data_IF_924304448027
#
_entry.id   IF_924304448027
#
_cell.length_a   1.000
_cell.length_b   1.000
_cell.length_c   1.000
_cell.angle_alpha   90.00
_cell.angle_beta   90.00
_cell.angle_gamma   90.00
#
_symmetry.space_group_name_H-M   'P 1'
#
loop_
_entity.id
_entity.type
_entity.pdbx_description
1 polymer ?
#
# COMPACT_ATOMS: atom_id res chain seq x y z
N UNK A 1 57.53 46.35 35.34
CA UNK A 1 57.66 44.74 35.07
C UNK A 1 56.31 43.84 35.50
N UNK A 2 55.25 44.46 35.19
CA UNK A 2 53.89 43.70 35.86
C UNK A 2 53.15 43.28 35.07
N UNK A 3 53.22 43.75 33.12
CA UNK A 3 51.90 43.53 32.11
C UNK A 3 51.94 42.29 32.01
N UNK A 4 52.76 41.55 32.00
CA UNK A 4 52.95 39.84 31.43
C UNK A 4 52.00 39.09 32.20
N UNK A 5 51.69 39.25 33.20
CA UNK A 5 51.18 38.23 34.09
C UNK A 5 49.59 38.05 34.12
N UNK A 6 49.03 38.98 33.51
CA UNK A 6 47.33 39.30 33.68
C UNK A 6 47.08 38.65 31.79
N UNK A 7 47.70 38.54 31.05
CA UNK A 7 47.10 37.76 29.60
C UNK A 7 47.03 36.49 29.78
N UNK A 8 48.22 35.83 30.60
CA UNK A 8 47.87 34.11 30.67
C UNK A 8 46.42 33.79 31.29
N UNK A 9 45.90 34.57 32.38
CA UNK A 9 44.61 34.27 32.95
C UNK A 9 43.32 34.13 32.09
N UNK A 10 43.40 34.92 31.32
CA UNK A 10 42.33 35.33 30.63
C UNK A 10 42.02 34.03 29.14
N UNK A 11 43.34 33.99 28.65
CA UNK A 11 43.36 32.75 27.72
C UNK A 11 43.53 31.80 28.35
N UNK A 12 43.33 31.41 29.47
CA UNK A 12 43.10 30.42 30.11
C UNK A 12 41.64 29.86 30.41
N UNK A 13 40.83 31.11 30.98
CA UNK A 13 39.44 30.93 31.39
C UNK A 13 38.65 30.86 29.91
N UNK A 14 39.15 31.56 29.26
CA UNK A 14 38.32 30.95 27.54
C UNK A 14 38.49 29.84 26.91
N UNK A 15 39.63 29.33 27.14
CA UNK A 15 39.31 27.81 26.58
C UNK A 15 39.26 26.60 27.55
N UNK A 16 38.90 26.89 28.61
CA UNK A 16 38.29 26.18 29.55
C UNK A 16 36.56 25.97 29.55
N UNK A 17 36.09 27.36 28.87
CA UNK A 17 34.73 27.80 29.02
C UNK A 17 34.15 27.43 27.48
N UNK A 18 35.29 27.37 26.05
CA UNK A 18 34.62 26.89 25.19
C UNK A 18 34.87 25.01 25.25
N UNK A 19 35.05 24.28 26.37
CA UNK A 19 35.43 22.71 26.79
C UNK A 19 34.10 22.47 27.67
N UNK A 20 33.29 22.80 27.98
CA UNK A 20 32.13 22.89 28.93
C UNK A 20 31.03 23.21 27.80
N UNK A 21 30.64 23.42 26.73
CA UNK A 21 29.47 24.22 25.91
C UNK A 21 29.72 22.74 24.52
N UNK A 22 30.38 21.87 24.77
CA UNK A 22 30.39 20.73 23.43
C UNK A 22 29.54 19.23 24.20
N UNK A 23 28.71 19.32 25.21
CA UNK A 23 28.48 17.99 25.50
C UNK A 23 27.08 17.68 25.58
N UNK A 24 26.10 18.32 25.18
CA UNK A 24 24.79 17.33 25.31
C UNK A 24 23.99 17.07 23.33
N UNK A 25 24.99 15.88 22.92
CA UNK A 25 24.15 15.73 21.85
C UNK A 25 23.97 14.36 22.43
N UNK A 26 22.19 14.81 22.96
CA UNK A 26 20.97 13.69 23.01
C UNK A 26 21.06 13.23 21.40
N UNK A 27 21.74 11.88 21.41
CA UNK A 27 21.59 10.95 20.60
C UNK A 27 19.79 10.30 20.67
N UNK A 28 19.04 10.73 20.30
CA UNK A 28 17.75 10.02 20.12
C UNK A 28 18.14 8.59 19.53
N UNK A 29 17.54 7.71 20.73
CA UNK A 29 17.46 6.66 20.05
C UNK A 29 16.03 5.85 19.51
N UNK A 30 16.55 6.11 18.40
CA UNK A 30 15.30 5.57 17.38
C UNK A 30 15.08 4.68 17.65
N UNK A 31 14.04 4.00 17.79
CA UNK A 31 13.54 2.56 18.06
C UNK A 31 12.90 1.74 17.15
N UNK A 32 14.82 1.21 16.26
CA UNK A 32 14.10 1.11 14.97
C UNK A 32 13.01 -0.88 15.56
N UNK A 33 11.89 -0.70 13.97
CA UNK A 33 10.95 -1.17 13.97
C UNK A 33 11.30 -2.85 14.45
N UNK A 34 10.56 -4.18 15.13
CA UNK A 34 10.62 -5.24 15.41
C UNK A 34 10.03 -5.77 14.71
N UNK A 35 11.14 -6.93 14.57
CA UNK A 35 10.80 -8.05 13.60
C UNK A 35 10.15 -9.05 14.64
N UNK A 36 8.80 -9.47 14.02
CA UNK A 36 7.48 -9.89 14.91
C UNK A 36 7.43 -11.28 14.21
N UNK A 37 7.58 -11.56 13.12
CA UNK A 37 7.35 -12.92 12.42
C UNK A 37 8.14 -12.99 11.21
N UNK A 38 9.04 -14.30 11.51
CA UNK A 38 10.14 -14.45 10.48
C UNK A 38 9.59 -15.60 9.40
N UNK A 39 9.02 -15.08 7.96
CA UNK A 39 8.27 -15.84 7.26
C UNK A 39 9.50 -16.47 6.08
N UNK A 40 9.90 -17.56 5.55
CA UNK A 40 11.23 -18.13 5.11
C UNK A 40 11.78 -17.15 4.42
N UNK A 41 12.21 -16.53 3.47
CA UNK A 41 13.54 -15.44 3.80
C UNK A 41 12.91 -14.12 4.13
N UNK A 42 12.00 -13.82 4.42
CA UNK A 42 11.35 -12.10 4.83
C UNK A 42 10.76 -11.96 6.14
N UNK A 43 10.58 -11.23 6.35
CA UNK A 43 10.38 -10.80 7.98
C UNK A 43 9.12 -10.06 7.54
N UNK A 44 8.07 -9.94 8.99
CA UNK A 44 6.86 -8.99 9.47
C UNK A 44 7.11 -8.31 10.31
N UNK A 45 7.11 -7.07 10.41
CA UNK A 45 7.69 -5.87 11.57
C UNK A 45 5.99 -5.44 11.95
N UNK A 46 6.44 -5.52 13.64
CA UNK A 46 5.70 -5.07 14.24
C UNK A 46 4.52 -3.94 14.13
N UNK A 47 5.31 -2.49 13.34
CA UNK A 47 4.35 -1.52 12.79
C UNK A 47 3.90 -2.17 11.95
N UNK A 48 3.81 -2.89 11.01
CA UNK A 48 3.05 -3.56 9.55
C UNK A 48 1.87 -4.31 10.24
N UNK A 49 1.75 -5.63 11.29
CA UNK A 49 0.68 -5.62 11.87
C UNK A 49 0.13 -4.69 12.43
N UNK A 50 0.91 -3.32 13.26
CA UNK A 50 0.00 -2.46 14.07
C UNK A 50 -0.98 -1.75 13.04
N UNK A 51 -0.27 -1.48 11.94
CA UNK A 51 -0.88 -0.41 10.63
C UNK A 51 -2.23 -1.45 9.98
N UNK A 52 -1.73 -2.88 10.31
CA UNK A 52 -3.07 -3.72 9.13
C UNK A 52 -3.74 -3.97 10.19
N UNK A 53 -3.84 -4.06 11.51
CA UNK A 53 -4.64 -4.11 12.87
C UNK A 53 -5.71 -2.72 12.76
N UNK A 54 -5.15 -1.52 13.01
CA UNK A 54 -5.78 -0.74 13.00
C UNK A 54 -6.41 -0.19 11.54
N UNK A 55 -6.08 -0.50 9.91
CA UNK A 55 -6.67 -0.27 9.06
C UNK A 55 -8.16 -1.35 8.65
N UNK A 56 -7.85 -2.46 9.64
CA UNK A 56 -8.72 -3.21 9.11
C UNK A 56 -10.43 -2.80 10.15
N UNK A 57 -9.54 -2.52 11.36
CA UNK A 57 -11.20 -2.19 12.42
C UNK A 57 -11.40 -0.91 11.74
N UNK A 58 -10.88 0.27 11.36
CA UNK A 58 -11.21 1.20 10.81
C UNK A 58 -12.31 0.70 9.34
N UNK A 59 -11.90 -0.04 8.95
CA UNK A 59 -12.47 -0.70 7.66
C UNK A 59 -14.36 -1.19 8.06
N UNK A 60 -13.91 -2.04 9.64
CA UNK A 60 -15.14 -2.96 9.82
C UNK A 60 -16.18 -1.36 10.49
N UNK A 61 -15.77 -0.53 11.17
CA UNK A 61 -16.85 0.61 11.82
C UNK A 61 -16.99 1.30 10.60
N UNK A 62 -16.23 1.33 9.57
CA UNK A 62 -16.86 2.31 8.44
C UNK A 62 -17.98 1.55 7.51
N UNK A 63 -17.96 0.37 7.62
CA UNK A 63 -18.90 -0.91 7.25
C UNK A 63 -19.91 -1.00 8.16
N UNK A 64 -19.95 -0.33 9.20
CA UNK A 64 -21.05 -0.38 10.31
C UNK A 64 -20.95 -1.90 10.94
N UNK A 65 -19.81 -2.89 10.85
CA UNK A 65 -19.90 -4.08 11.44
C UNK A 65 -19.88 -4.21 12.96
N UNK A 66 -20.14 -5.27 13.01
CA UNK A 66 -19.97 -5.51 14.88
C UNK A 66 -18.41 -5.94 14.97
N UNK A 67 -17.56 -5.63 15.58
CA UNK A 67 -16.21 -5.55 16.04
C UNK A 67 -16.31 -6.86 16.54
N UNK A 68 -15.09 -7.42 15.78
CA UNK A 68 -14.61 -9.15 16.39
C UNK A 68 -13.93 -8.71 17.90
N UNK A 69 -13.14 -9.84 18.63
CA UNK A 69 -12.23 -9.75 19.51
C UNK A 69 -11.21 -9.58 18.86
N UNK A 70 -10.30 -9.10 19.77
CA UNK A 70 -8.90 -8.46 19.05
C UNK A 70 -8.20 -9.46 18.95
N UNK A 71 -7.91 -10.81 19.51
CA UNK A 71 -7.37 -11.84 19.01
C UNK A 71 -7.84 -12.49 17.82
N UNK A 72 -8.96 -12.11 17.30
CA UNK A 72 -9.51 -12.71 16.61
C UNK A 72 -9.24 -12.05 14.90
N UNK A 73 -9.06 -10.56 15.44
CA UNK A 73 -8.66 -9.54 14.55
C UNK A 73 -6.55 -10.11 14.11
N UNK A 74 -6.18 -10.59 15.06
CA UNK A 74 -4.71 -10.45 15.15
C UNK A 74 -4.31 -11.83 14.40
N UNK A 75 -4.79 -12.67 14.57
CA UNK A 75 -4.45 -13.84 13.78
C UNK A 75 -5.02 -13.79 12.47
N UNK A 76 -6.16 -13.36 11.87
CA UNK A 76 -6.61 -12.64 10.69
C UNK A 76 -5.31 -11.99 9.94
N UNK A 77 -4.81 -10.79 10.87
CA UNK A 77 -3.94 -10.24 10.49
C UNK A 77 -2.78 -10.88 9.85
N UNK A 78 -2.34 -11.92 11.12
CA UNK A 78 -0.98 -12.48 11.13
C UNK A 78 -1.65 -13.38 9.81
N UNK A 79 -2.24 -14.19 9.75
CA UNK A 79 -2.19 -15.00 8.73
C UNK A 79 -2.37 -14.70 7.02
N UNK A 80 -2.72 -13.30 6.94
CA UNK A 80 -2.78 -11.98 5.71
C UNK A 80 -1.54 -11.85 5.65
N UNK A 81 -0.56 -11.06 6.54
CA UNK A 81 0.56 -10.74 6.08
C UNK A 81 1.31 -11.93 5.63
N UNK A 82 1.40 -13.19 6.37
CA UNK A 82 1.91 -14.33 6.19
C UNK A 82 2.01 -14.84 4.47
N UNK A 83 0.48 -14.58 4.31
CA UNK A 83 0.26 -15.18 3.25
C UNK A 83 0.89 -14.44 2.28
N UNK A 84 0.73 -13.27 2.28
CA UNK A 84 1.40 -12.14 1.44
C UNK A 84 2.76 -12.01 1.42
N UNK A 85 3.36 -12.16 2.21
CA UNK A 85 5.11 -12.22 2.29
C UNK A 85 5.12 -13.21 1.64
N UNK A 86 4.73 -14.50 1.63
CA UNK A 86 5.26 -16.17 1.02
C UNK A 86 4.68 -15.69 -0.70
N UNK A 87 3.58 -14.81 -1.36
CA UNK A 87 3.55 -14.27 -2.29
C UNK A 87 4.46 -13.35 -3.21
N UNK A 88 4.85 -12.64 -2.46
CA UNK A 88 6.25 -11.71 -2.35
C UNK A 88 7.14 -12.78 -2.99
N UNK A 89 7.54 -13.27 -1.74
CA UNK A 89 8.69 -15.03 -2.05
C UNK A 89 8.94 -15.07 -3.65
N UNK A 90 7.43 -15.67 -3.85
CA UNK A 90 6.69 -16.93 -4.98
C UNK A 90 6.85 -15.52 -6.26
N UNK A 91 6.47 -14.39 -6.23
CA UNK A 91 7.16 -13.49 -7.35
C UNK A 91 8.72 -12.94 -7.34
N UNK A 92 9.12 -12.83 -6.54
CA UNK A 92 10.68 -12.77 -6.90
C UNK A 92 11.30 -14.13 -7.09
N UNK A 93 11.17 -15.28 -6.39
CA UNK A 93 11.64 -16.60 -7.47
C UNK A 93 10.95 -16.87 -9.00
N UNK A 94 9.73 -15.99 -9.36
CA UNK A 94 9.34 -16.26 -10.39
C UNK A 94 9.81 -14.74 -11.61
N UNK A 95 10.38 -14.08 -11.21
CA UNK A 95 11.42 -13.25 -11.64
C UNK A 95 9.83 -11.77 -12.11
N UNK A 96 8.96 -11.81 -11.60
CA UNK A 96 7.42 -10.48 -11.49
C UNK A 96 8.31 -9.71 -10.91
N UNK A 97 8.11 -8.78 -11.75
CA UNK A 97 8.34 -7.27 -11.72
C UNK A 97 7.81 -5.96 -12.00
N UNK A 98 7.27 -5.06 -11.36
CA UNK A 98 5.91 -3.91 -11.59
C UNK A 98 6.95 -2.78 -11.95
N UNK A 99 7.14 -2.04 -13.15
CA UNK A 99 7.81 -1.17 -13.85
C UNK A 99 7.03 -0.05 -13.40
N UNK A 100 8.13 1.27 -12.58
CA UNK A 100 7.52 2.54 -12.24
C UNK A 100 6.38 3.10 -13.40
N UNK A 101 6.40 2.96 -14.52
CA UNK A 101 5.28 3.26 -15.85
C UNK A 101 4.07 2.93 -15.33
N UNK A 102 4.02 1.58 -15.12
CA UNK A 102 2.89 0.93 -14.80
C UNK A 102 2.10 0.93 -13.12
N UNK A 103 2.99 0.96 -12.06
CA UNK A 103 2.93 1.71 -10.82
C UNK A 103 2.55 3.10 -10.94
N UNK A 104 3.15 4.09 -12.08
CA UNK A 104 2.20 5.51 -12.36
C UNK A 104 0.96 5.21 -12.74
N UNK A 105 0.51 4.31 -13.75
CA UNK A 105 -0.56 4.25 -14.52
C UNK A 105 -1.86 4.12 -13.42
N UNK A 106 -1.36 2.42 -12.92
CA UNK A 106 -2.17 2.40 -11.65
C UNK A 106 -2.48 3.40 -10.72
N UNK A 107 -1.77 4.04 -9.76
CA UNK A 107 -1.96 5.14 -8.83
C UNK A 107 -2.81 6.27 -9.43
N UNK A 108 -2.42 6.77 -11.06
CA UNK A 108 -3.16 7.75 -11.39
C UNK A 108 -4.78 7.14 -11.51
N UNK A 109 -5.15 6.14 -12.04
CA UNK A 109 -6.12 5.32 -12.31
C UNK A 109 -7.05 4.99 -11.04
N UNK A 110 -5.95 4.68 -9.37
CA UNK A 110 -6.85 5.19 -8.29
C UNK A 110 -7.20 6.40 -7.88
N UNK A 111 -6.29 7.48 -8.29
CA UNK A 111 -6.35 9.20 -7.99
C UNK A 111 -7.83 9.37 -9.03
N UNK A 112 -8.11 8.96 -10.36
CA UNK A 112 -9.30 9.16 -11.59
C UNK A 112 -10.80 8.64 -10.22
N UNK A 113 -10.43 7.23 -9.53
CA UNK A 113 -12.01 6.81 -8.99
C UNK A 113 -11.92 7.23 -7.95
N UNK A 114 -11.63 8.06 -7.42
CA UNK A 114 -11.53 9.04 -5.95
C UNK A 114 -11.91 10.10 -6.50
N UNK A 115 -12.34 10.54 -7.92
CA UNK A 115 -11.89 12.11 -8.31
C UNK A 115 -10.82 12.63 -7.98
N UNK A 116 -9.40 12.68 -7.72
CA UNK A 116 -8.22 13.38 -7.93
C UNK A 116 -7.35 13.40 -8.68
N UNK A 117 -6.78 14.09 -8.62
CA UNK A 117 -5.55 14.67 -9.60
C UNK A 117 -4.60 13.76 -8.90
N UNK A 118 -3.63 13.39 -9.40
CA UNK A 118 -2.34 13.03 -8.85
C UNK A 118 -2.07 13.65 -7.43
N UNK A 119 -1.62 15.11 -7.95
CA UNK A 119 -1.49 16.08 -6.78
C UNK A 119 -2.12 16.66 -5.82
N UNK A 120 -3.91 16.33 -6.17
CA UNK A 120 -4.72 16.37 -4.91
C UNK A 120 -4.79 15.05 -4.54
N UNK A 121 -4.13 13.71 -4.68
CA UNK A 121 -3.75 12.54 -4.36
C UNK A 121 -3.48 12.43 -2.90
N UNK A 122 -2.37 13.03 -3.45
CA UNK A 122 -0.86 12.75 -2.89
C UNK A 122 -1.12 13.92 -1.45
N UNK A 123 -1.74 14.77 -1.68
CA UNK A 123 -2.33 16.13 -0.92
C UNK A 123 -2.90 15.64 0.31
N UNK A 124 -4.47 14.75 -0.66
CA UNK A 124 -5.30 13.72 0.51
C UNK A 124 -5.07 12.72 1.46
N UNK A 125 -3.63 12.08 0.64
CA UNK A 125 -2.66 10.72 1.52
C UNK A 125 -1.95 11.62 2.57
N UNK A 126 -1.17 12.72 2.73
CA UNK A 126 -0.52 13.62 3.68
C UNK A 126 -1.42 13.87 4.50
N UNK A 127 -2.77 14.78 4.29
CA UNK A 127 -3.88 14.86 5.28
C UNK A 127 -4.18 13.89 6.07
N UNK A 128 -4.11 12.59 5.76
CA UNK A 128 -4.81 11.44 6.34
C UNK A 128 -3.27 11.01 7.39
N UNK A 129 -1.86 11.39 7.06
CA UNK A 129 -0.65 11.06 7.93
C UNK A 129 -0.63 9.77 7.09
N UNK A 130 -0.61 9.42 5.95
CA UNK A 130 -0.01 8.55 5.06
C UNK A 130 1.12 8.75 3.92
N UNK A 131 2.10 8.25 3.79
CA UNK A 131 3.22 8.83 2.91
C UNK A 131 2.90 8.05 1.90
N UNK A 132 3.11 8.98 0.75
CA UNK A 132 2.88 8.74 -0.28
C UNK A 132 4.05 7.52 -0.90
N UNK A 133 5.46 7.61 -0.65
CA UNK A 133 6.04 6.23 -1.14
C UNK A 133 5.79 5.31 -0.50
N UNK A 134 5.23 5.14 0.93
CA UNK A 134 4.96 3.65 1.31
C UNK A 134 3.42 3.29 0.85
N UNK A 135 2.66 4.41 0.66
CA UNK A 135 1.43 4.04 -0.39
C UNK A 135 1.97 3.23 -2.09
N UNK A 136 3.10 3.94 -2.22
CA UNK A 136 3.34 3.61 -3.72
C UNK A 136 3.95 2.05 -3.58
N UNK A 137 4.77 1.76 -2.62
CA UNK A 137 5.16 0.78 -2.43
C UNK A 137 4.22 -0.50 -2.06
N UNK A 138 3.11 -0.23 -1.20
CA UNK A 138 1.80 -1.15 -0.77
C UNK A 138 1.44 -1.35 -2.43
N UNK A 139 1.75 -0.63 -3.15
CA UNK A 139 0.50 -1.03 -4.47
C UNK A 139 1.23 -1.75 -5.36
N UNK A 140 2.51 -1.27 -5.40
CA UNK A 140 3.90 -2.55 -6.23
C UNK A 140 3.48 -4.00 -5.55
N UNK A 141 3.58 -3.70 -4.31
CA UNK A 141 3.44 -5.51 -3.38
C UNK A 141 2.22 -6.13 -3.71
N UNK A 142 0.77 -5.44 -4.14
CA UNK A 142 -0.45 -5.63 -4.94
C UNK A 142 -0.40 -6.07 -6.01
N UNK A 143 0.10 -5.33 -7.20
CA UNK A 143 0.35 -5.74 -8.37
C UNK A 143 1.34 -7.13 -8.62
N UNK A 144 2.30 -7.08 -7.72
CA UNK A 144 3.10 -8.62 -7.82
C UNK A 144 2.29 -9.50 -7.32
N UNK A 145 1.85 -9.53 -5.80
CA UNK A 145 0.66 -10.41 -5.49
C UNK A 145 -0.50 -11.25 -6.43
N UNK A 146 -0.85 -9.76 -6.96
CA UNK A 146 -2.20 -10.15 -8.18
C UNK A 146 -1.48 -11.21 -9.17
N UNK A 147 -0.38 -10.67 -9.65
CA UNK A 147 0.49 -11.46 -10.78
C UNK A 147 1.04 -13.18 -10.77
N UNK A 148 1.42 -12.96 -9.43
CA UNK A 148 1.23 -14.46 -8.75
C UNK A 148 0.31 -15.13 -8.23
N UNK A 149 -0.85 -14.89 -8.18
CA UNK A 149 -2.25 -15.28 -8.46
C UNK A 149 -2.79 -15.68 -9.34
N UNK A 150 -3.35 -14.43 -10.48
CA UNK A 150 -3.34 -14.85 -11.70
C UNK A 150 -2.24 -16.25 -12.92
N UNK A 151 -1.11 -15.85 -12.04
CA UNK A 151 0.07 -16.74 -13.02
C UNK A 151 -0.28 -18.37 -12.45
N UNK A 152 -0.48 -18.51 -10.87
CA UNK A 152 -0.69 -19.49 -10.73
C UNK A 152 -2.24 -20.46 -10.76
N UNK A 153 -3.79 -19.88 -10.68
CA UNK A 153 -4.96 -20.58 -10.92
C UNK A 153 -4.68 -20.24 -12.26
N UNK A 154 -4.36 -19.40 -13.43
CA UNK A 154 -4.65 -18.89 -14.92
C UNK A 154 -4.32 -20.49 -15.34
N UNK A 155 -3.30 -21.25 -14.81
CA UNK A 155 -3.05 -22.55 -15.75
C UNK A 155 -3.63 -23.26 -15.03
N UNK A 156 -4.81 -23.24 -14.19
CA UNK A 156 -4.76 -24.50 -13.58
C UNK A 156 -6.97 -24.07 -13.92
N UNK A 157 -7.22 -23.15 -14.63
CA UNK A 157 -8.84 -23.28 -15.29
C UNK A 157 -8.38 -23.60 -16.52
N UNK A 158 -8.61 -24.75 -17.05
CA UNK A 158 -9.03 -25.37 -17.76
C UNK A 158 -10.59 -25.00 -18.15
N UNK A 159 -10.90 -23.89 -19.07
CA UNK A 159 -12.99 -23.84 -19.81
C UNK A 159 -12.57 -25.20 -20.85
N UNK A 160 -13.53 -26.09 -20.86
CA UNK A 160 -13.95 -26.97 -21.62
C UNK A 160 -15.01 -25.88 -22.41
N UNK A 161 -14.54 -27.43 -23.94
CA UNK A 161 -15.48 -26.60 -24.97
C UNK A 161 -17.23 -26.61 -24.55
N UNK A 162 -17.34 -27.58 -23.57
CA UNK A 162 -19.16 -27.99 -23.39
C UNK A 162 -19.28 -27.24 -21.71
N UNK A 163 -18.19 -26.74 -21.31
CA UNK A 163 -18.79 -25.94 -20.11
C UNK A 163 -19.15 -23.92 -20.72
N UNK A 164 -18.32 -23.73 -21.57
CA UNK A 164 -18.21 -22.57 -22.29
C UNK A 164 -19.86 -22.80 -23.13
N UNK A 165 -20.41 -23.54 -24.03
CA UNK A 165 -21.37 -23.78 -24.72
C UNK A 165 -23.02 -23.72 -23.23
N UNK A 166 -22.43 -24.76 -22.28
CA UNK A 166 -23.72 -24.57 -21.51
C UNK A 166 -23.64 -23.28 -20.61
N UNK A 167 -22.76 -22.60 -20.66
CA UNK A 167 -22.43 -21.12 -19.98
C UNK A 167 -23.61 -19.88 -20.70
N UNK A 168 -23.00 -20.29 -22.30
CA UNK A 168 -23.95 -19.46 -23.16
C UNK A 168 -25.25 -19.88 -23.58
N UNK A 169 -25.44 -20.81 -23.03
CA UNK A 169 -26.84 -21.30 -22.90
C UNK A 169 -28.16 -20.41 -21.54
N UNK A 170 -27.36 -19.94 -20.64
CA UNK A 170 -27.89 -19.64 -19.04
C UNK A 170 -28.24 -18.12 -19.87
N UNK A 171 -29.43 -17.97 -18.96
CA UNK A 171 -30.38 -16.81 -18.72
C UNK A 171 -29.45 -15.05 -18.55
N UNK A 172 -28.45 -15.81 -18.03
CA UNK A 172 -26.82 -14.68 -17.50
C UNK A 172 -26.68 -14.39 -18.63
N UNK A 173 -25.55 -15.41 -19.15
CA UNK A 173 -25.09 -15.39 -20.27
C UNK A 173 -25.81 -14.03 -21.54
N UNK A 174 -27.30 -14.97 -22.21
CA UNK A 174 -28.03 -14.08 -22.92
C UNK A 174 -28.34 -13.10 -22.38
N UNK A 175 -28.36 -12.44 -20.98
CA UNK A 175 -28.51 -11.10 -20.72
C UNK A 175 -26.95 -10.41 -21.01
N UNK A 176 -25.92 -10.69 -20.89
CA UNK A 176 -24.47 -9.82 -20.82
C UNK A 176 -24.30 -9.78 -22.65
N UNK A 177 -24.99 -10.94 -23.19
CA UNK A 177 -24.54 -11.08 -24.95
C UNK A 177 -25.51 -10.46 -25.48
N UNK A 178 -26.30 -9.74 -24.98
CA UNK A 178 -27.12 -8.97 -26.19
C UNK A 178 -26.74 -7.77 -26.67
N UNK A 179 -26.77 -7.66 -27.74
CA UNK A 179 -26.57 -6.57 -28.46
C UNK A 179 -27.22 -5.47 -27.71
N UNK A 180 -26.51 -4.48 -27.82
CA UNK A 180 -26.68 -2.79 -27.44
C UNK A 180 -27.62 -2.33 -28.43
N UNK A 181 -29.11 -2.14 -28.41
CA UNK A 181 -29.71 -1.80 -29.73
C UNK A 181 -29.96 -0.24 -29.52
N UNK A 182 -29.35 0.33 -30.71
CA UNK A 182 -29.47 1.89 -30.21
C UNK A 182 -30.93 1.65 -31.61
N UNK A 183 -31.86 2.08 -30.74
CA UNK A 183 -33.72 2.21 -31.70
C UNK A 183 -33.48 3.66 -32.19
N UNK A 184 -33.56 4.02 -33.43
CA UNK A 184 -33.76 5.52 -34.09
C UNK A 184 -35.20 5.55 -34.59
N UNK A 185 -35.85 6.37 -33.84
CA UNK A 185 -37.14 6.48 -34.53
C UNK A 185 -37.17 7.27 -35.45
N UNK A 186 -37.64 7.72 -36.73
CA UNK A 186 -38.48 9.05 -37.35
C UNK A 186 -39.74 9.37 -37.51
N UNK A 187 -39.68 10.01 -36.99
CA UNK A 187 -41.67 10.38 -36.91
C UNK A 187 -42.02 11.59 -38.12
N UNK A 188 -42.47 10.95 -38.97
CA UNK A 188 -42.99 11.53 -40.66
C UNK A 188 -44.37 11.69 -40.17
N UNK A 189 -44.74 13.33 -40.11
CA UNK A 189 -45.72 13.61 -40.65
C UNK A 189 -46.55 13.96 -41.59
N UNK A 190 -47.76 12.96 -41.85
CA UNK A 190 -48.31 13.21 -43.63
C UNK A 190 -49.01 14.34 -43.46
N UNK A 191 -49.25 15.22 -44.52
CA UNK A 191 -50.25 16.74 -44.47
C UNK A 191 -51.10 16.05 -45.26
N UNK A 192 -52.11 16.12 -45.09
CA UNK A 192 -53.28 15.54 -45.65
C UNK A 192 -53.79 16.95 -46.34
#
# INVERSE_FOLDING_TARGET
MNTLRIFNIHSFLGLTLFCVLSSHSFAKIEVLDRVAIIVGEGVILESQINNTVATFKNRLQQQGMQMPSDEFILDQVHERLIVDELQLQAGRRAGIRVSDAELNQTIAEIASQNNFTIEEFIDDLDLKGESYPEFREQIRKELIIQRVQRGKVGGQILITDQELEAFLETDEAKSELLPEVIVKQILVKSED
#
